data_IF_620228133570
#
_entry.id   IF_620228133570
#
_cell.length_a   1.000
_cell.length_b   1.000
_cell.length_c   1.000
_cell.angle_alpha   90.00
_cell.angle_beta   90.00
_cell.angle_gamma   90.00
#
_symmetry.space_group_name_H-M   'P 1'
#
loop_
_entity.id
_entity.type
_entity.pdbx_description
1 polymer ?
#
# COMPACT_ATOMS: atom_id res chain seq x y z
N UNK A 1 5.66 -6.95 12.00
CA UNK A 1 5.07 -8.31 11.50
C UNK A 1 5.32 -7.85 10.08
N UNK A 2 5.88 -8.95 8.99
CA UNK A 2 6.66 -8.89 7.99
C UNK A 2 6.20 -8.05 7.05
N UNK A 3 6.92 -7.36 6.13
CA UNK A 3 6.03 -6.47 5.24
C UNK A 3 5.22 -6.91 4.15
N UNK A 4 5.54 -8.46 3.76
CA UNK A 4 4.36 -8.92 3.06
C UNK A 4 3.28 -8.80 3.71
N UNK A 5 3.05 -8.73 4.51
CA UNK A 5 1.54 -8.77 5.35
C UNK A 5 1.05 -7.58 5.42
N UNK A 6 1.83 -6.56 5.90
CA UNK A 6 1.13 -5.03 5.65
C UNK A 6 1.27 -4.99 4.26
N UNK A 7 1.65 -5.28 3.70
CA UNK A 7 1.08 -5.27 1.72
C UNK A 7 -0.50 -5.63 1.65
N UNK A 8 -0.41 -7.12 2.17
CA UNK A 8 -1.22 -7.68 1.66
C UNK A 8 -2.46 -7.45 2.80
N UNK A 9 -2.19 -6.33 3.72
CA UNK A 9 -3.34 -5.42 4.43
C UNK A 9 -4.15 -4.76 3.78
N UNK A 10 -2.53 -3.79 3.31
CA UNK A 10 -3.13 -2.41 2.50
C UNK A 10 -4.34 -2.93 1.40
N UNK A 11 -3.64 -3.89 0.80
CA UNK A 11 -4.14 -4.36 -0.69
C UNK A 11 -6.31 -4.93 -0.04
N UNK A 12 -5.85 -5.20 0.90
CA UNK A 12 -7.18 -6.17 1.26
C UNK A 12 -8.76 -5.51 1.47
N UNK A 13 -8.06 -4.44 2.43
CA UNK A 13 -8.86 -3.35 3.22
C UNK A 13 -9.51 -2.58 1.80
N UNK A 14 -8.37 -1.91 0.69
CA UNK A 14 -8.66 -1.38 0.20
C UNK A 14 -9.53 -2.24 -0.86
N UNK A 15 -9.37 -3.27 -1.82
CA UNK A 15 -10.66 -4.54 -2.21
C UNK A 15 -11.61 -4.17 -1.38
N UNK A 16 -11.87 -4.15 -0.42
CA UNK A 16 -13.18 -4.45 0.49
C UNK A 16 -14.07 -2.90 0.54
N UNK A 17 -12.89 -1.85 0.85
CA UNK A 17 -13.81 -0.85 1.11
C UNK A 17 -13.69 0.40 -0.36
N UNK A 18 -13.01 -0.29 -1.13
CA UNK A 18 -13.33 0.99 -2.51
C UNK A 18 -14.50 1.24 -3.30
N UNK A 19 -15.31 0.16 -3.38
CA UNK A 19 -16.98 0.83 -3.82
C UNK A 19 -17.63 1.83 -2.74
N UNK A 20 -17.04 1.80 -1.55
CA UNK A 20 -18.31 1.81 -0.07
C UNK A 20 -16.92 3.74 -0.31
N UNK A 21 -15.88 3.66 -0.53
CA UNK A 21 -14.94 5.36 -0.34
C UNK A 21 -16.21 5.91 -1.62
N UNK A 22 -15.94 5.05 -2.76
CA UNK A 22 -16.51 5.85 -3.78
C UNK A 22 -17.93 6.17 -3.29
N UNK A 23 -18.89 5.77 -3.20
CA UNK A 23 -19.88 5.98 -3.18
C UNK A 23 -20.32 7.28 -1.54
N UNK A 24 -18.84 7.51 -0.70
CA UNK A 24 -19.02 8.54 0.00
C UNK A 24 -18.55 9.89 -0.46
N UNK A 25 -17.74 9.63 -1.44
CA UNK A 25 -16.88 10.72 -2.07
C UNK A 25 -18.11 11.30 -3.06
N UNK A 26 -19.20 10.29 -3.61
CA UNK A 26 -20.11 10.83 -4.42
C UNK A 26 -19.79 10.51 -6.15
N UNK A 27 -18.87 9.43 -5.85
CA UNK A 27 -18.06 8.89 -7.38
C UNK A 27 -18.50 7.43 -7.76
N UNK A 28 -18.02 7.27 -8.69
CA UNK A 28 -18.18 5.85 -9.40
C UNK A 28 -17.25 4.89 -9.31
N UNK A 29 -16.61 4.38 -8.83
CA UNK A 29 -14.90 3.41 -9.20
C UNK A 29 -15.40 2.63 -10.14
N UNK A 30 -14.08 2.47 -10.87
CA UNK A 30 -14.17 1.24 -11.89
C UNK A 30 -13.05 0.11 -11.81
N UNK A 31 -13.20 -1.07 -12.18
CA UNK A 31 -12.59 -2.17 -11.72
C UNK A 31 -10.98 -1.66 -11.96
N UNK A 32 -10.29 -0.79 -12.70
CA UNK A 32 -8.93 -0.58 -13.20
C UNK A 32 -8.71 0.43 -11.88
N UNK A 33 -9.18 1.35 -11.64
CA UNK A 33 -9.19 2.01 -10.04
C UNK A 33 -9.09 1.43 -8.57
N UNK A 34 -10.14 0.46 -8.49
CA UNK A 34 -10.05 -0.95 -7.68
C UNK A 34 -8.57 -1.49 -7.84
N UNK A 35 -8.09 -1.70 -8.53
CA UNK A 35 -7.29 -2.95 -9.10
C UNK A 35 -5.53 -1.79 -8.62
N UNK A 36 -5.58 -0.45 -9.38
CA UNK A 36 -4.63 -0.06 -9.11
C UNK A 36 -4.69 0.61 -7.57
N UNK A 37 -5.53 1.02 -7.44
CA UNK A 37 -5.69 1.59 -5.63
C UNK A 37 -5.38 0.43 -4.62
N UNK A 38 -5.76 -0.73 -5.22
CA UNK A 38 -4.77 -2.03 -3.89
C UNK A 38 -3.69 -2.11 -4.04
N UNK A 39 -2.88 -1.81 -5.14
CA UNK A 39 -1.79 -1.79 -5.60
C UNK A 39 -1.14 -0.72 -4.48
N UNK A 40 -1.65 0.83 -4.98
CA UNK A 40 -1.35 1.94 -4.59
C UNK A 40 -1.26 1.61 -2.52
N UNK A 41 -2.41 1.06 -2.31
CA UNK A 41 -2.71 1.20 -0.87
C UNK A 41 -1.87 0.14 -0.12
N UNK A 42 -1.17 -1.07 -0.98
CA UNK A 42 -0.34 -1.96 -0.45
C UNK A 42 0.73 -1.33 -0.34
N UNK A 43 1.82 -0.71 -1.70
CA UNK A 43 2.62 0.12 -1.37
C UNK A 43 2.58 1.20 -0.07
N UNK A 44 1.66 2.17 0.01
CA UNK A 44 1.59 3.25 1.25
C UNK A 44 1.43 2.47 2.55
N UNK A 45 1.43 0.57 2.70
CA UNK A 45 1.30 0.24 3.91
C UNK A 45 2.59 -0.76 4.40
N UNK A 46 3.75 -0.18 2.96
CA UNK A 46 4.93 -0.39 3.21
C UNK A 46 5.95 0.83 3.71
N UNK A 47 5.23 1.86 3.61
CA UNK A 47 5.74 3.20 3.75
C UNK A 47 6.20 3.53 5.02
N UNK A 48 5.79 3.08 6.30
CA UNK A 48 6.36 3.21 7.67
C UNK A 48 7.63 2.71 7.82
N UNK A 49 7.85 1.60 7.14
CA UNK A 49 9.15 0.61 7.29
C UNK A 49 10.36 1.15 6.48
N UNK A 50 10.28 2.34 6.42
CA UNK A 50 11.11 2.85 5.26
C UNK A 50 12.08 4.19 6.63
N UNK A 51 11.56 3.81 7.63
CA UNK A 51 12.45 3.90 8.76
C UNK A 51 13.67 3.02 9.12
N UNK A 52 13.30 1.57 8.30
CA UNK A 52 14.23 0.71 9.09
C UNK A 52 15.31 0.00 8.21
N UNK A 53 16.60 0.29 7.97
CA UNK A 53 17.72 0.24 6.80
C UNK A 53 17.54 -1.85 6.35
N UNK A 54 17.04 -2.35 7.35
CA UNK A 54 17.06 -3.64 6.86
C UNK A 54 15.25 -4.20 6.50
N UNK A 55 14.88 -3.47 6.47
CA UNK A 55 13.30 -3.73 5.90
C UNK A 55 13.35 -4.02 4.42
N UNK A 56 12.27 -4.79 4.13
CA UNK A 56 12.33 -4.91 2.63
C UNK A 56 11.83 -3.70 1.68
N UNK A 57 11.24 -2.77 2.07
CA UNK A 57 11.26 -1.44 1.47
C UNK A 57 12.81 -1.20 1.53
N UNK A 58 13.50 -0.75 2.41
CA UNK A 58 14.46 -0.13 2.31
C UNK A 58 15.88 -0.82 1.13
N UNK A 59 15.46 -2.28 1.19
CA UNK A 59 16.82 -3.21 0.63
C UNK A 59 16.48 -3.35 -0.86
N UNK A 60 14.77 -3.44 -1.56
CA UNK A 60 14.67 -3.41 -2.43
C UNK A 60 14.84 -2.95 -4.09
N UNK A 61 14.92 -1.21 -3.64
CA UNK A 61 15.78 -0.16 -4.35
C UNK A 61 16.87 0.03 -4.35
N UNK A 62 17.44 -0.42 -3.30
CA UNK A 62 19.23 -0.50 -3.70
C UNK A 62 19.46 0.31 -2.76
N UNK A 63 20.61 1.14 -3.35
CA UNK A 63 21.52 2.11 -2.16
C UNK A 63 20.93 3.05 -1.72
N UNK A 64 20.32 3.84 -3.00
CA UNK A 64 19.63 5.05 -2.65
C UNK A 64 18.40 4.94 -1.48
N UNK A 65 17.68 4.26 -1.70
CA UNK A 65 16.31 3.18 -0.72
C UNK A 65 16.60 3.40 0.89
N UNK A 66 18.15 2.63 0.41
CA UNK A 66 18.99 2.23 1.92
C UNK A 66 19.68 4.02 2.58
N UNK A 67 19.78 4.52 1.79
CA UNK A 67 20.26 6.40 2.11
C UNK A 67 19.05 7.06 2.62
N UNK A 68 17.87 6.76 2.25
CA UNK A 68 16.54 7.06 2.56
C UNK A 68 16.37 6.88 3.52
N UNK A 69 16.35 5.46 4.21
CA UNK A 69 15.87 4.96 5.05
C UNK A 69 17.08 5.31 6.31
N UNK A 70 18.23 5.22 6.51
CA UNK A 70 18.76 6.28 7.51
C UNK A 70 18.41 7.74 7.97
N UNK A 71 18.27 8.34 6.77
CA UNK A 71 18.11 10.09 6.75
C UNK A 71 16.58 9.98 7.85
N UNK A 72 15.38 8.62 7.07
CA UNK A 72 14.68 8.90 7.86
C UNK A 72 14.21 8.53 8.98
N UNK A 73 15.10 7.17 9.30
CA UNK A 73 15.62 6.76 10.88
C UNK A 73 15.91 7.69 12.05
N UNK A 74 16.88 8.56 11.33
CA UNK A 74 17.36 9.99 11.73
C UNK A 74 16.18 11.01 12.20
N UNK A 75 15.58 11.51 11.50
CA UNK A 75 14.33 12.32 11.19
C UNK A 75 13.38 11.60 12.09
N UNK A 76 12.82 10.83 12.05
CA UNK A 76 11.49 9.90 12.55
C UNK A 76 11.83 9.77 14.42
N UNK A 77 13.26 9.96 14.73
CA UNK A 77 14.05 9.95 15.98
C UNK A 77 13.94 8.05 16.15
N UNK A 78 14.15 7.20 15.23
CA UNK A 78 14.13 5.87 15.53
C UNK A 78 13.50 5.20 14.39
N UNK A 79 13.33 3.50 14.93
CA UNK A 79 11.77 3.38 14.12
C UNK A 79 11.17 2.75 14.96
N UNK A 80 9.64 2.39 14.58
CA UNK A 80 8.50 2.74 15.05
C UNK A 80 8.31 3.95 16.14
N UNK A 81 8.61 5.07 15.41
CA UNK A 81 8.51 6.60 16.22
C UNK A 81 7.48 7.08 15.26
N UNK A 82 8.31 8.30 14.87
CA UNK A 82 6.78 9.63 14.26
C UNK A 82 6.56 8.45 12.88
N UNK A 83 7.16 7.53 11.87
CA UNK A 83 6.64 6.94 11.23
C UNK A 83 5.51 6.18 10.92
N UNK A 84 5.23 5.82 12.56
CA UNK A 84 4.62 4.79 13.22
C UNK A 84 3.19 5.37 13.88
N UNK A 85 3.09 6.78 13.71
CA UNK A 85 2.08 8.16 14.17
C UNK A 85 0.69 7.81 13.61
N UNK A 86 0.20 8.36 14.20
CA UNK A 86 -1.35 8.93 13.27
C UNK A 86 -1.43 10.30 12.66
N UNK A 87 0.19 11.06 13.64
CA UNK A 87 0.50 12.01 12.81
C UNK A 87 1.44 12.04 11.57
N UNK A 88 1.56 10.80 11.26
CA UNK A 88 2.41 10.22 9.52
C UNK A 88 1.01 9.99 8.58
N UNK A 89 0.38 9.26 9.46
CA UNK A 89 -1.34 9.16 8.38
C UNK A 89 -1.73 10.51 8.02
N UNK A 90 -2.11 11.21 8.83
CA UNK A 90 -1.61 12.52 8.27
C UNK A 90 -1.54 13.27 7.15
N UNK A 91 0.62 13.43 7.78
CA UNK A 91 1.20 13.60 6.69
C UNK A 91 1.24 12.95 5.50
N UNK A 92 0.77 11.46 4.94
CA UNK A 92 0.63 10.64 3.86
C UNK A 92 -0.41 11.34 3.54
N UNK A 93 -1.76 11.64 4.18
CA UNK A 93 -2.70 11.87 3.25
C UNK A 93 -2.56 13.23 2.80
N UNK A 94 -1.99 14.46 3.31
CA UNK A 94 -1.88 15.58 3.23
C UNK A 94 -1.13 15.93 2.26
N UNK A 95 -0.01 15.30 2.15
CA UNK A 95 0.91 14.57 1.12
C UNK A 95 0.89 14.42 -0.69
N UNK A 96 -0.55 13.26 0.03
CA UNK A 96 -1.07 12.59 -1.47
C UNK A 96 -2.39 14.01 -2.18
N UNK A 97 -2.90 14.69 -1.15
CA UNK A 97 -4.01 15.85 -1.98
C UNK A 97 -2.79 16.81 -2.05
N UNK A 98 -2.27 17.20 -1.59
CA UNK A 98 -1.30 18.07 -2.44
C UNK A 98 -0.87 18.24 -3.70
N UNK A 99 -0.14 16.54 -3.75
CA UNK A 99 0.22 16.28 -4.88
C UNK A 99 -0.96 15.50 -5.78
N UNK A 100 -2.09 15.45 -5.19
CA UNK A 100 -3.75 15.29 -6.13
C UNK A 100 -3.63 16.26 -7.14
N UNK A 101 -2.93 17.55 -7.34
CA UNK A 101 -3.36 18.45 -7.97
C UNK A 101 -2.28 18.69 -9.38
N UNK A 102 -1.65 17.85 -9.15
CA UNK A 102 -0.32 17.43 -10.43
C UNK A 102 -0.39 16.00 -10.78
N UNK A 103 -1.22 16.04 -12.38
CA UNK A 103 -1.00 14.57 -12.51
C UNK A 103 0.45 13.99 -12.79
N UNK A 104 1.17 14.80 -12.46
CA UNK A 104 2.62 14.04 -12.54
C UNK A 104 2.83 13.31 -11.12
N UNK A 105 2.91 14.25 -10.33
CA UNK A 105 2.95 13.81 -8.82
C UNK A 105 2.41 12.82 -8.78
N UNK A 106 1.33 12.72 -8.74
CA UNK A 106 -0.26 11.68 -8.61
C UNK A 106 0.68 9.78 -9.53
N UNK A 107 0.78 10.46 -10.87
CA UNK A 107 1.81 9.13 -11.69
C UNK A 107 2.71 8.48 -11.24
N UNK A 108 3.87 9.62 -10.04
CA UNK A 108 5.30 8.96 -9.96
C UNK A 108 4.55 8.42 -8.53
N UNK A 109 3.76 9.13 -7.90
CA UNK A 109 3.17 8.26 -6.41
C UNK A 109 2.43 7.08 -6.93
N UNK A 110 1.81 6.48 -7.92
CA UNK A 110 1.18 5.18 -7.89
C UNK A 110 2.28 4.69 -8.77
N UNK A 111 3.42 4.80 -9.58
CA UNK A 111 4.30 4.38 -10.10
C UNK A 111 4.90 4.11 -8.72
N UNK A 112 5.22 4.54 -8.13
CA UNK A 112 6.15 3.86 -6.94
C UNK A 112 5.76 3.05 -6.03
N UNK A 113 4.69 3.32 -5.99
CA UNK A 113 4.06 2.73 -4.81
C UNK A 113 3.94 0.75 -5.68
N UNK A 114 3.07 0.06 -7.08
CA UNK A 114 3.08 -0.76 -7.84
C UNK A 114 4.56 -1.25 -7.83
N UNK A 115 5.24 0.26 -8.01
CA UNK A 115 6.63 -0.80 -8.50
C UNK A 115 7.32 -1.47 -7.09
N UNK A 116 7.04 -0.70 -5.83
CA UNK A 116 7.46 -0.94 -4.39
C UNK A 116 6.92 -2.65 -3.73
N UNK A 117 5.49 -2.69 -4.78
CA UNK A 117 4.55 -4.00 -4.49
C UNK A 117 5.09 -5.20 -5.63
N UNK A 118 4.84 -5.07 -6.44
CA UNK A 118 5.66 -5.99 -7.87
C UNK A 118 7.59 -6.43 -6.90
N UNK A 119 8.22 -5.37 -6.69
CA UNK A 119 9.56 -5.70 -6.65
C UNK A 119 9.16 -7.06 -4.62
N UNK A 120 8.49 -6.74 -4.56
CA UNK A 120 8.04 -7.51 -2.91
C UNK A 120 7.34 -8.76 -3.69
N UNK A 121 7.00 -8.98 -4.61
CA UNK A 121 6.21 -10.33 -4.46
C UNK A 121 6.87 -11.10 -5.58
N UNK A 122 8.02 -10.42 -6.58
CA UNK A 122 8.76 -11.09 -7.34
C UNK A 122 9.97 -11.47 -6.88
N UNK A 123 10.60 -12.34 -6.23
CA UNK A 123 12.10 -12.65 -6.02
C UNK A 123 12.96 -12.60 -6.82
N UNK A 124 14.17 -11.83 -5.73
CA UNK A 124 15.81 -11.15 -6.06
C UNK A 124 16.09 -12.57 -6.96
N UNK A 125 16.61 -12.33 -8.16
CA UNK A 125 17.54 -12.84 -9.07
C UNK A 125 16.55 -13.30 -10.70
N UNK A 126 15.95 -12.86 -10.80
CA UNK A 126 14.84 -13.01 -12.59
C UNK A 126 15.17 -11.80 -12.82
N UNK A 127 16.28 -11.28 -13.83
CA UNK A 127 16.01 -10.12 -15.07
C UNK A 127 15.21 -9.62 -15.65
N UNK A 128 14.55 -10.59 -16.21
CA UNK A 128 13.14 -10.65 -16.56
C UNK A 128 12.25 -10.04 -15.94
N UNK A 129 12.07 -10.21 -14.43
CA UNK A 129 10.98 -9.89 -13.62
C UNK A 129 11.41 -8.33 -13.24
N UNK A 130 12.38 -7.99 -13.16
CA UNK A 130 13.13 -6.70 -13.16
C UNK A 130 11.87 -5.35 -13.76
N UNK A 131 12.06 -5.88 -15.28
CA UNK A 131 11.59 -5.88 -17.00
C UNK A 131 10.08 -5.27 -16.45
N UNK A 132 9.75 -6.61 -15.67
CA UNK A 132 7.76 -6.81 -15.90
C UNK A 132 7.64 -5.73 -14.57
N UNK A 133 7.90 -5.61 -13.64
CA UNK A 133 7.71 -4.71 -12.39
C UNK A 133 8.17 -3.19 -12.57
N UNK A 134 9.10 -2.77 -13.40
CA UNK A 134 8.87 -1.15 -14.29
C UNK A 134 7.95 -1.14 -15.25
N UNK A 135 7.78 -2.42 -15.79
CA UNK A 135 6.86 -2.15 -16.90
C UNK A 135 5.48 -1.78 -16.38
N UNK A 136 4.52 -3.04 -15.49
CA UNK A 136 3.55 -2.60 -14.49
C UNK A 136 3.46 -0.97 -13.50
N UNK A 137 4.26 -0.97 -12.87
CA UNK A 137 4.84 0.31 -12.26
C UNK A 137 4.85 2.28 -13.59
N UNK A 138 5.14 1.50 -14.67
CA UNK A 138 4.99 2.77 -15.73
C UNK A 138 3.44 2.57 -16.45
N UNK A 139 3.01 1.50 -16.25
CA UNK A 139 1.28 1.19 -16.98
C UNK A 139 0.74 1.69 -16.17
N UNK A 140 0.72 1.54 -14.83
CA UNK A 140 -0.26 2.39 -13.83
C UNK A 140 0.02 3.51 -13.42
N UNK A 141 1.58 4.17 -13.35
CA UNK A 141 1.42 5.38 -12.84
C UNK A 141 1.10 5.89 -14.85
N UNK A 142 1.50 5.86 -15.95
CA UNK A 142 0.71 6.01 -16.73
C UNK A 142 -1.07 6.45 -17.42
N UNK A 143 -1.28 5.60 -16.82
CA UNK A 143 -3.12 4.89 -16.22
C UNK A 143 -3.52 6.40 -15.13
N UNK A 144 -2.68 6.61 -14.15
CA UNK A 144 -2.85 7.31 -13.35
C UNK A 144 -2.61 9.45 -13.91
N UNK A 145 -1.44 9.31 -15.32
CA UNK A 145 -0.98 10.42 -15.42
C UNK A 145 -2.38 11.40 -16.14
N UNK A 146 -3.09 9.98 -17.10
CA UNK A 146 -4.13 10.27 -17.85
C UNK A 146 -5.49 10.91 -17.28
N UNK A 147 -5.11 10.85 -15.84
CA UNK A 147 -6.30 11.79 -15.11
C UNK A 147 -7.48 10.81 -14.44
N UNK A 148 -7.00 9.38 -14.55
CA UNK A 148 -7.72 8.03 -13.76
C UNK A 148 -7.58 7.59 -12.17
N UNK A 149 -6.42 8.93 -11.94
CA UNK A 149 -6.41 8.97 -10.48
C UNK A 149 -6.91 10.07 -10.06
N UNK A 150 -8.17 10.04 -9.27
CA UNK A 150 -9.07 11.22 -9.13
C UNK A 150 -8.39 11.87 -7.51
N UNK A 151 -8.77 13.32 -7.52
CA UNK A 151 -8.24 14.09 -6.42
C UNK A 151 -8.33 13.33 -4.87
N UNK A 152 -9.97 12.76 -5.11
CA UNK A 152 -9.82 12.63 -3.25
C UNK A 152 -9.37 10.95 -2.97
N UNK A 153 -9.24 10.26 -3.87
CA UNK A 153 -9.07 8.71 -3.73
C UNK A 153 -7.95 8.99 -3.11
N UNK A 154 -6.60 9.23 -3.76
CA UNK A 154 -4.98 8.95 -3.68
C UNK A 154 -4.80 9.34 -2.19
N UNK A 155 -5.20 10.38 -1.35
CA UNK A 155 -5.25 10.69 -0.05
C UNK A 155 -6.17 9.39 0.85
N UNK A 156 -6.87 9.13 0.37
CA UNK A 156 -7.79 8.10 1.14
C UNK A 156 -6.92 6.64 1.36
N UNK A 157 -6.52 6.30 -0.36
CA UNK A 157 -5.81 5.44 0.04
C UNK A 157 -3.85 4.97 0.58
N UNK A 158 -3.76 6.31 0.88
CA UNK A 158 -2.40 6.37 1.35
C UNK A 158 -2.51 6.50 2.70
N UNK A 159 -3.76 7.09 3.70
CA UNK A 159 -4.24 6.74 4.78
C UNK A 159 -4.53 6.14 5.72
N UNK A 160 -5.13 4.90 4.29
CA UNK A 160 -5.66 3.81 4.79
C UNK A 160 -4.57 2.48 4.67
N UNK A 161 -3.26 2.89 3.81
CA UNK A 161 -2.18 1.90 3.98
C UNK A 161 -1.37 2.76 4.66
N UNK A 162 -1.17 3.34 5.22
CA UNK A 162 -0.77 3.37 6.57
C UNK A 162 -1.15 3.23 7.60
N UNK A 163 -2.52 3.09 7.94
CA UNK A 163 -3.39 2.67 9.23
C UNK A 163 -3.45 1.26 9.03
N UNK A 164 -3.05 0.92 8.19
CA UNK A 164 -2.98 -0.84 7.88
C UNK A 164 -1.85 -1.41 8.15
N UNK A 165 -0.86 -0.34 8.59
CA UNK A 165 0.70 -0.74 8.52
C UNK A 165 0.14 -1.01 10.45
N UNK A 166 -0.01 0.60 11.02
CA UNK A 166 0.23 0.71 12.34
C UNK A 166 -0.48 -0.16 13.16
N UNK A 167 -1.46 -0.91 12.40
CA UNK A 167 -2.58 -2.07 13.03
C UNK A 167 -1.87 -3.14 12.98
N UNK A 168 -1.40 -3.18 12.18
CA UNK A 168 -0.62 -4.60 11.69
C UNK A 168 0.13 -4.67 12.99
N UNK A 169 1.40 -3.75 13.20
CA UNK A 169 2.17 -3.14 13.89
C UNK A 169 2.08 -3.27 16.05
N UNK A 170 0.36 -2.86 15.29
CA UNK A 170 0.11 -3.03 17.35
C UNK A 170 -0.45 -4.39 17.89
N UNK A 171 -0.89 -5.24 16.24
CA UNK A 171 -0.93 -6.79 16.41
C UNK A 171 0.51 -7.21 17.42
N UNK A 172 1.76 -7.01 17.33
CA UNK A 172 2.75 -7.34 17.53
C UNK A 172 3.18 -7.15 18.93
N UNK A 173 4.22 -7.87 19.69
CA UNK A 173 5.14 -7.67 20.98
C UNK A 173 5.45 -5.97 20.92
N UNK A 174 5.88 -5.76 20.37
CA UNK A 174 6.83 -4.28 20.28
C UNK A 174 5.75 -3.31 20.27
N UNK A 175 4.88 -3.12 19.46
CA UNK A 175 3.31 -2.16 19.64
C UNK A 175 3.64 -0.85 18.73
N UNK A 176 3.19 0.31 18.68
CA UNK A 176 3.58 1.60 18.25
C UNK A 176 3.19 2.36 18.94
N UNK A 177 3.86 4.11 18.80
CA UNK A 177 3.71 4.88 19.79
C UNK A 177 2.20 5.54 18.60
N UNK A 178 1.11 5.64 18.97
CA UNK A 178 0.18 6.14 17.78
C UNK A 178 0.12 7.52 17.82
N UNK A 179 0.44 8.54 19.12
CA UNK A 179 0.42 9.56 19.54
C UNK A 179 1.70 10.17 20.05
N UNK A 180 2.69 10.07 18.92
CA UNK A 180 3.96 10.64 18.86
C UNK A 180 3.96 11.95 18.59
N UNK A 181 5.31 12.85 19.28
CA UNK A 181 5.76 12.30 19.94
C UNK A 181 5.78 11.62 21.51
N UNK A 182 4.30 11.78 22.05
CA UNK A 182 4.42 10.85 23.29
C UNK A 182 4.96 9.56 23.59
N UNK A 183 5.18 8.99 24.29
CA UNK A 183 6.34 7.31 23.82
C UNK A 183 5.22 6.42 24.20
N UNK A 184 3.38 6.50 24.70
CA UNK A 184 3.05 5.73 25.03
C UNK A 184 3.00 4.81 23.45
N UNK A 185 3.10 3.67 23.38
CA UNK A 185 2.69 2.40 23.26
C UNK A 185 1.62 1.80 23.11
N UNK A 186 0.77 1.51 21.90
CA UNK A 186 -0.34 0.20 22.01
C UNK A 186 0.31 -0.81 21.74
N UNK A 187 -0.13 -2.19 21.89
CA UNK A 187 0.79 -3.21 21.64
C UNK A 187 -0.77 -4.44 22.22
N UNK A 188 -0.85 -5.19 21.37
CA UNK A 188 -2.17 -6.04 21.57
C UNK A 188 -1.52 -7.55 20.92
N UNK A 189 -0.67 -8.23 21.70
CA UNK A 189 0.52 -9.19 20.34
C UNK A 189 -0.25 -10.29 20.70
N UNK A 190 -1.13 -10.27 19.21
CA UNK A 190 -1.96 -11.38 19.06
C UNK A 190 -1.40 -12.19 17.89
N UNK A 191 -0.75 -12.07 17.27
CA UNK A 191 0.43 -12.29 16.24
C UNK A 191 1.50 -12.84 16.61
N UNK A 192 2.06 -12.70 18.30
CA UNK A 192 3.36 -13.24 18.88
C UNK A 192 4.58 -12.81 17.82
N UNK A 193 5.35 -13.73 17.30
CA UNK A 193 6.36 -13.62 17.10
C UNK A 193 6.55 -13.53 15.57
N UNK A 194 7.40 -12.78 14.59
CA UNK A 194 7.47 -12.57 13.37
C UNK A 194 7.85 -13.69 12.88
N UNK A 195 6.77 -14.40 11.51
CA UNK A 195 7.06 -15.66 11.36
C UNK A 195 6.17 -16.80 11.97
N UNK A 196 5.76 -17.08 12.79
CA UNK A 196 4.43 -17.50 13.37
C UNK A 196 3.70 -18.06 12.74
N UNK A 197 3.09 -19.34 13.39
CA UNK A 197 1.59 -19.84 12.71
C UNK A 197 0.88 -19.07 12.16
N UNK A 198 0.52 -18.20 13.13
CA UNK A 198 -0.31 -17.04 13.54
C UNK A 198 -0.25 -16.30 12.39
N UNK A 199 0.57 -15.83 11.85
CA UNK A 199 0.86 -14.65 10.97
C UNK A 199 1.32 -14.93 9.32
N UNK A 200 1.55 -16.33 9.17
CA UNK A 200 1.19 -17.45 8.18
C UNK A 200 0.02 -17.46 7.80
N UNK A 201 -1.14 -17.62 9.03
CA UNK A 201 -2.51 -18.23 8.72
C UNK A 201 -2.98 -16.83 8.33
N UNK A 202 -3.08 -15.96 8.91
CA UNK A 202 -3.21 -14.42 8.50
C UNK A 202 -3.02 -14.30 7.30
N UNK A 203 -1.51 -14.15 6.79
CA UNK A 203 -1.13 -13.81 5.14
C UNK A 203 -1.89 -14.97 4.34
N UNK A 204 -2.23 -16.10 4.90
CA UNK A 204 -3.03 -17.46 3.94
C UNK A 204 -4.66 -15.99 3.39
N UNK A 205 -4.99 -15.98 4.87
CA UNK A 205 -6.32 -15.42 5.00
C UNK A 205 -6.42 -14.35 4.20
N UNK A 206 -5.66 -13.41 4.52
CA UNK A 206 -5.71 -12.42 3.35
C UNK A 206 -5.71 -12.54 2.10
N UNK A 207 -4.79 -13.51 1.67
CA UNK A 207 -4.70 -13.73 0.46
C UNK A 207 -6.07 -14.35 -0.56
N UNK A 208 -6.76 -15.09 -0.04
CA UNK A 208 -7.81 -15.68 -0.19
C UNK A 208 -8.67 -14.86 -0.23
N UNK A 209 -8.89 -13.88 0.35
CA UNK A 209 -9.76 -12.63 0.67
C UNK A 209 -9.04 -11.57 -0.30
N UNK A 210 -8.16 -11.48 -0.87
CA UNK A 210 -7.72 -10.69 -1.73
C UNK A 210 -8.15 -11.24 -3.13
N UNK A 211 -7.75 -12.70 -3.67
CA UNK A 211 -8.18 -13.22 -4.69
C UNK A 211 -10.03 -13.49 -4.56
N UNK A 212 -10.45 -13.79 -4.05
CA UNK A 212 -12.35 -13.30 -3.83
C UNK A 212 -12.21 -11.93 -4.42
N UNK A 213 -12.12 -10.55 -3.59
CA UNK A 213 -12.57 -9.39 -3.95
C UNK A 213 -11.62 -9.14 -5.74
N UNK A 214 -10.68 -9.91 -5.31
CA UNK A 214 -10.09 -9.89 -7.46
C UNK A 214 -11.37 -9.76 -8.14
N UNK A 215 -11.99 -11.04 -7.83
CA UNK A 215 -12.67 -11.17 -9.30
C UNK A 215 -13.84 -11.00 -8.93
N UNK A 216 -14.79 -11.06 -7.49
CA UNK A 216 -15.50 -10.28 -7.32
C UNK A 216 -15.84 -8.32 -7.71
N UNK A 217 -14.68 -8.06 -7.83
CA UNK A 217 -14.68 -5.95 -7.63
C UNK A 217 -14.13 -5.68 -9.15
N UNK A 218 -13.20 -7.05 -9.97
CA UNK A 218 -12.55 -6.37 -11.43
C UNK A 218 -12.46 -7.47 -12.00
N UNK A 219 -12.49 -8.79 -11.57
CA UNK A 219 -12.04 -9.91 -12.70
C UNK A 219 -14.09 -9.98 -13.57
N UNK A 220 -14.74 -10.25 -12.56
CA UNK A 220 -15.81 -10.71 -12.96
C UNK A 220 -17.13 -9.33 -13.64
N UNK A 221 -16.82 -8.17 -13.27
CA UNK A 221 -17.21 -6.84 -13.91
C UNK A 221 -16.77 -6.61 -15.29
N UNK A 222 -14.96 -6.67 -14.90
CA UNK A 222 -14.67 -6.43 -16.40
C UNK A 222 -15.00 -7.60 -17.73
N UNK A 223 -15.29 -9.20 -17.37
CA UNK A 223 -15.09 -10.05 -18.06
C UNK A 223 -17.13 -9.91 -18.79
N UNK A 224 -18.08 -9.32 -17.82
CA UNK A 224 -19.57 -9.03 -17.84
C UNK A 224 -19.10 -7.98 -19.27
N UNK A 225 -18.49 -7.00 -19.26
CA UNK A 225 -18.37 -5.99 -20.08
C UNK A 225 -17.89 -6.27 -21.05
N UNK A 226 -17.34 -7.58 -21.70
CA UNK A 226 -16.49 -7.67 -22.69
C UNK A 226 -17.84 -8.85 -23.71
N UNK A 227 -18.19 -9.57 -22.76
CA UNK A 227 -19.19 -10.77 -23.09
C UNK A 227 -20.37 -10.06 -23.78
N UNK A 228 -20.97 -9.22 -23.22
CA UNK A 228 -22.34 -8.24 -24.02
C UNK A 228 -21.91 -7.55 -25.24
N UNK A 229 -22.75 -8.76 -26.12
CA UNK A 229 -23.09 -8.16 -27.53
C UNK A 229 -23.08 -6.62 -27.85
N UNK A 230 -22.12 -6.07 -28.40
CA UNK A 230 -21.95 -4.22 -28.71
C UNK A 230 -23.66 -4.54 -29.72
N UNK A 231 -24.73 -4.10 -29.42
CA UNK A 231 -25.91 -4.03 -30.34
C UNK A 231 -25.52 -2.76 -30.62
N UNK A 232 -25.17 -2.90 -32.26
CA UNK A 232 -25.46 -1.69 -32.66
C UNK A 232 -26.67 -0.77 -33.17
#
# INVERSE_FOLDING_TARGET
MLGRDHALSGALVWLAAAPEVARLLGERTSPAEIAVGAATCAGFALLPDIDEPNSTVSRKLGPISRGVSHVTRTLAGGHRQATHSLAFIALAGGGCWAAASSRTASAIIVAACVLLVARMVVPLGLGKIFGLSVALAAAAGWWAWQGNAQRDWLPVVAMIGVACHLVGDMLTREGVPPLWPIRWRIAVPLLGHTSSLRETLLGTTMSLGIAFFLWVEVLYPTLSLISLPRLA
#
